data_IF_115222268583
#
_entry.id   IF_115222268583
#
_cell.length_a   1.000
_cell.length_b   1.000
_cell.length_c   1.000
_cell.angle_alpha   90.00
_cell.angle_beta   90.00
_cell.angle_gamma   90.00
#
_symmetry.space_group_name_H-M   'P 1'
#
loop_
_entity.id
_entity.type
_entity.pdbx_description
1 polymer ?
#
# COMPACT_ATOMS: atom_id res chain seq x y z
N UNK A 1 17.80 0.57 -6.53
CA UNK A 1 16.04 0.17 -6.38
C UNK A 1 15.61 1.01 -5.81
N UNK A 2 14.13 1.51 -5.82
CA UNK A 2 12.82 2.32 -5.35
C UNK A 2 12.81 1.67 -3.99
N UNK A 3 12.50 2.86 -2.86
CA UNK A 3 12.50 1.94 -1.17
C UNK A 3 10.90 1.52 -1.60
N UNK A 4 10.38 0.59 -1.30
CA UNK A 4 9.24 0.14 -0.84
C UNK A 4 8.79 -0.57 0.25
N UNK A 5 7.55 -0.79 0.66
CA UNK A 5 7.01 -1.66 1.91
C UNK A 5 6.52 -2.73 1.36
N UNK A 6 6.85 -3.94 1.85
CA UNK A 6 6.42 -5.18 1.11
C UNK A 6 6.06 -6.13 2.40
N UNK A 7 5.11 -7.03 2.24
CA UNK A 7 5.06 -8.10 3.36
C UNK A 7 6.10 -8.96 3.73
N UNK A 8 5.72 -9.90 4.40
CA UNK A 8 7.08 -10.72 4.75
C UNK A 8 7.21 -11.86 3.65
N UNK A 9 6.93 -12.06 2.73
CA UNK A 9 7.46 -12.91 1.93
C UNK A 9 8.43 -12.68 0.97
N UNK A 10 8.25 -11.21 0.73
CA UNK A 10 9.75 -10.50 0.28
C UNK A 10 10.99 -10.48 0.95
N UNK A 11 10.90 -11.06 2.07
CA UNK A 11 12.62 -11.17 3.13
C UNK A 11 13.32 -11.58 2.46
N UNK A 12 14.67 -10.80 2.05
CA UNK A 12 15.43 -11.20 1.24
C UNK A 12 15.34 -10.98 -0.15
N UNK A 13 14.60 -9.57 -0.45
CA UNK A 13 14.50 -8.95 -1.84
C UNK A 13 15.36 -7.58 -1.96
N UNK A 14 16.45 -7.76 -0.81
CA UNK A 14 17.59 -6.50 -1.03
C UNK A 14 17.23 -5.50 -0.62
N UNK A 15 18.09 -4.78 -0.15
CA UNK A 15 18.10 -3.49 1.07
C UNK A 15 16.84 -2.34 0.92
N UNK A 16 16.52 -2.06 -0.48
CA UNK A 16 15.52 -1.57 -0.68
C UNK A 16 14.02 -1.82 -0.21
N UNK A 17 13.63 -2.75 -0.30
CA UNK A 17 12.72 -4.00 0.77
C UNK A 17 12.95 -3.47 2.11
N UNK A 18 11.73 -2.88 2.41
CA UNK A 18 11.31 -2.88 3.81
C UNK A 18 10.41 -3.69 4.06
N UNK A 19 10.72 -5.16 5.35
CA UNK A 19 10.23 -6.28 5.47
C UNK A 19 9.24 -6.08 6.94
N UNK A 20 8.43 -6.56 7.44
CA UNK A 20 8.37 -6.85 9.18
C UNK A 20 8.85 -8.06 9.78
N UNK A 21 9.35 -7.77 10.71
CA UNK A 21 10.46 -8.59 11.70
C UNK A 21 9.36 -10.08 11.65
N UNK A 22 10.12 -11.20 11.18
CA UNK A 22 9.52 -12.49 11.62
C UNK A 22 9.95 -12.59 13.17
N UNK A 23 9.14 -13.60 13.75
CA UNK A 23 9.51 -14.56 14.91
C UNK A 23 8.04 -13.96 16.04
N UNK A 24 8.02 -15.05 16.91
CA UNK A 24 7.33 -14.64 18.00
C UNK A 24 7.57 -14.63 19.21
N UNK A 25 6.48 -13.69 20.25
CA UNK A 25 7.28 -13.12 21.34
C UNK A 25 8.35 -11.66 21.32
N UNK A 26 8.22 -10.95 20.24
CA UNK A 26 9.02 -9.64 19.85
C UNK A 26 9.46 -9.37 21.00
N UNK A 27 10.41 -8.46 21.26
CA UNK A 27 10.95 -7.24 22.00
C UNK A 27 9.78 -6.29 21.82
N UNK A 28 10.04 -5.01 22.50
CA UNK A 28 8.86 -4.18 22.46
C UNK A 28 9.03 -3.41 21.12
N UNK A 29 10.28 -2.55 21.00
CA UNK A 29 11.05 -1.74 19.67
C UNK A 29 10.36 -2.66 18.30
N UNK A 30 10.56 -4.32 18.59
CA UNK A 30 10.48 -4.71 17.22
C UNK A 30 8.68 -5.17 16.80
N UNK A 31 7.88 -5.29 17.89
CA UNK A 31 6.75 -4.96 17.70
C UNK A 31 5.96 -3.57 17.39
N UNK A 32 6.87 -2.45 17.60
CA UNK A 32 6.41 -1.39 17.28
C UNK A 32 6.84 -1.16 16.37
N UNK A 33 7.86 -1.91 15.32
CA UNK A 33 8.17 -1.25 14.09
C UNK A 33 6.99 -1.57 13.29
N UNK A 34 7.12 -3.43 14.12
CA UNK A 34 5.91 -4.14 13.31
C UNK A 34 4.22 -3.33 12.66
N UNK A 35 3.89 -2.95 14.12
CA UNK A 35 3.00 -1.84 13.70
C UNK A 35 3.21 -0.72 12.82
N UNK A 36 3.96 -0.35 12.96
CA UNK A 36 3.83 1.09 12.20
C UNK A 36 4.25 0.93 10.78
N UNK A 37 5.13 -0.62 10.37
CA UNK A 37 4.58 -1.44 8.65
C UNK A 37 3.18 -1.78 8.86
N UNK A 38 2.90 -2.11 9.57
CA UNK A 38 1.20 -2.89 9.24
C UNK A 38 0.26 -1.40 9.24
N UNK A 39 0.48 -0.48 9.31
CA UNK A 39 -0.22 1.55 9.26
C UNK A 39 0.27 1.71 7.88
N UNK A 40 1.61 1.88 7.48
CA UNK A 40 1.59 1.94 6.22
C UNK A 40 0.86 1.28 4.80
N UNK A 41 1.24 -0.22 5.29
CA UNK A 41 0.44 -1.65 4.21
C UNK A 41 -0.78 -0.96 4.35
N UNK A 42 -1.51 -0.40 5.60
CA UNK A 42 -3.28 -0.99 5.47
C UNK A 42 -3.63 0.47 4.80
N UNK A 43 -2.83 1.53 4.42
CA UNK A 43 -3.17 2.35 3.68
C UNK A 43 -3.55 2.55 2.09
N UNK A 44 -1.93 1.56 2.17
CA UNK A 44 -1.92 1.19 0.75
C UNK A 44 -2.75 -0.11 -0.03
N UNK A 45 -3.01 -0.82 1.19
CA UNK A 45 -3.79 -2.06 1.02
C UNK A 45 -5.53 -1.00 0.67
N UNK A 46 -5.68 -0.27 1.60
CA UNK A 46 -7.24 0.19 1.83
C UNK A 46 -7.53 1.15 0.38
N UNK A 47 -6.22 1.80 -0.65
CA UNK A 47 -6.30 2.46 -1.56
C UNK A 47 -6.63 1.58 -2.88
N UNK A 48 -5.72 0.63 -2.77
CA UNK A 48 -5.99 -0.14 -3.74
C UNK A 48 -7.64 -0.96 -4.01
N UNK A 49 -7.97 -1.24 -2.84
CA UNK A 49 -9.18 -1.85 -2.14
C UNK A 49 -10.50 -0.64 -2.99
N UNK A 50 -10.37 0.07 -2.50
CA UNK A 50 -11.10 1.06 -2.77
C UNK A 50 -11.32 1.38 -4.27
N UNK A 51 -10.01 1.03 -5.16
CA UNK A 51 -10.13 1.31 -6.43
C UNK A 51 -10.58 0.12 -7.08
N UNK A 52 -10.20 -0.55 -6.70
CA UNK A 52 -11.05 -1.81 -7.35
C UNK A 52 -12.75 -2.20 -7.29
N UNK A 53 -13.17 -1.38 -6.47
CA UNK A 53 -14.37 -1.50 -5.95
C UNK A 53 -15.44 -0.31 -7.32
N UNK A 54 -14.34 0.36 -7.56
CA UNK A 54 -14.74 1.06 -8.87
C UNK A 54 -15.03 0.56 -10.27
N UNK A 55 -16.75 0.60 -10.76
CA UNK A 55 -16.33 -0.16 -12.12
C UNK A 55 -15.27 0.55 -13.33
N UNK A 56 -15.67 1.97 -13.12
CA UNK A 56 -14.56 2.50 -14.40
C UNK A 56 -13.18 2.32 -14.77
N UNK A 57 -12.59 1.42 -13.00
CA UNK A 57 -11.36 1.46 -13.42
C UNK A 57 -10.84 -0.03 -14.36
N UNK A 58 -11.94 -0.97 -14.30
CA UNK A 58 -12.11 -2.25 -14.97
C UNK A 58 -11.43 -2.17 -15.96
N UNK A 59 -11.93 -0.93 -16.94
CA UNK A 59 -11.78 -1.06 -18.76
C UNK A 59 -11.52 0.52 -18.77
N UNK A 60 -10.34 1.28 -17.75
CA UNK A 60 -9.75 2.30 -18.36
C UNK A 60 -8.85 1.59 -19.19
N UNK A 61 -8.76 2.34 -20.54
CA UNK A 61 -7.75 2.23 -21.49
C UNK A 61 -7.42 3.93 -22.33
N UNK A 62 -6.57 5.07 -21.33
CA UNK A 62 -6.37 6.05 -21.79
C UNK A 62 -4.82 6.36 -21.29
N UNK A 63 -4.11 7.63 -21.65
CA UNK A 63 -3.25 8.12 -21.09
C UNK A 63 -2.97 8.18 -19.33
N UNK A 64 -1.51 7.67 -19.13
CA UNK A 64 -1.12 8.04 -17.81
C UNK A 64 -1.65 9.18 -17.22
N UNK A 65 -1.93 10.13 -17.78
CA UNK A 65 -2.05 11.71 -17.24
C UNK A 65 -3.60 11.36 -16.83
N UNK A 66 -4.46 11.07 -17.68
CA UNK A 66 -6.08 10.83 -17.74
C UNK A 66 -6.26 9.77 -16.03
N UNK A 67 -5.58 8.49 -16.29
CA UNK A 67 -5.71 7.97 -15.59
C UNK A 67 -5.35 8.75 -13.79
N UNK A 68 -4.29 9.42 -13.71
CA UNK A 68 -3.98 9.98 -12.46
C UNK A 68 -4.70 11.03 -11.97
N UNK A 69 -6.08 11.65 -12.97
CA UNK A 69 -6.55 12.41 -12.47
C UNK A 69 -7.83 11.98 -12.42
N UNK A 70 -8.53 11.02 -12.93
CA UNK A 70 -9.30 9.92 -12.43
C UNK A 70 -9.35 9.06 -11.27
N UNK A 71 -7.80 8.78 -10.71
CA UNK A 71 -7.77 8.54 -9.57
C UNK A 71 -7.93 9.47 -8.06
N UNK A 72 -7.28 10.31 -8.74
CA UNK A 72 -7.37 11.83 -7.74
C UNK A 72 -9.12 11.81 -7.28
N UNK A 73 -9.42 12.11 -8.15
CA UNK A 73 -11.02 12.48 -8.50
C UNK A 73 -11.87 11.51 -7.43
N UNK A 74 -11.49 9.92 -7.44
CA UNK A 74 -11.97 8.96 -6.55
C UNK A 74 -11.17 9.45 -5.33
N UNK A 75 -10.10 9.55 -5.36
CA UNK A 75 -9.43 9.72 -3.44
C UNK A 75 -10.36 11.08 -2.68
N UNK A 76 -10.55 11.76 -3.60
CA UNK A 76 -11.50 13.25 -3.22
C UNK A 76 -12.84 12.41 -2.78
N UNK A 77 -13.27 11.87 -3.51
CA UNK A 77 -15.23 11.24 -3.26
C UNK A 77 -14.65 10.72 -2.24
N UNK A 78 -13.83 9.41 -1.88
CA UNK A 78 -13.66 8.21 -0.47
C UNK A 78 -13.61 9.43 0.86
N UNK A 79 -12.42 10.75 0.57
CA UNK A 79 -12.27 11.54 1.91
C UNK A 79 -13.37 11.90 1.97
N UNK A 80 -14.30 12.72 1.20
CA UNK A 80 -15.07 13.36 1.79
C UNK A 80 -16.52 12.67 1.96
N UNK A 81 -16.57 11.12 1.69
CA UNK A 81 -18.17 10.62 2.33
C UNK A 81 -17.45 10.25 3.87
#
# INVERSE_FOLDING_TARGET
GIKCWADKAYQGAGPAVRVPIRGKHLRGWRRRHNRDHAKIRSLGERAIATLKCWRVLRKLRCSTTRITTVVRAIVALELTS
#
